data_IF_666988445732
#
_entry.id   IF_666988445732
#
_cell.length_a   1.000
_cell.length_b   1.000
_cell.length_c   1.000
_cell.angle_alpha   90.00
_cell.angle_beta   90.00
_cell.angle_gamma   90.00
#
_symmetry.space_group_name_H-M   'P 1'
#
loop_
_entity.id
_entity.type
_entity.pdbx_description
1 polymer ?
#
# COMPACT_ATOMS: atom_id res chain seq x y z
N UNK A 1 1.54 -12.81 8.09
CA UNK A 1 1.62 -11.53 9.58
C UNK A 1 2.51 -12.17 10.04
N UNK A 2 3.44 -11.48 10.62
CA UNK A 2 4.68 -11.33 10.98
C UNK A 2 4.34 -10.45 12.69
N UNK A 3 4.68 -11.10 13.94
CA UNK A 3 4.99 -10.97 15.31
C UNK A 3 5.64 -10.86 16.18
N UNK A 4 6.30 -10.28 17.03
CA UNK A 4 7.12 -9.86 17.90
C UNK A 4 6.85 -10.96 19.06
N UNK A 5 8.11 -11.01 19.56
CA UNK A 5 7.94 -12.22 20.40
C UNK A 5 6.85 -11.45 21.59
N UNK A 6 6.54 -10.30 22.07
CA UNK A 6 5.53 -9.86 23.10
C UNK A 6 4.09 -10.06 22.36
N UNK A 7 3.75 -10.44 21.45
CA UNK A 7 2.86 -11.09 20.47
C UNK A 7 1.88 -9.62 19.93
N UNK A 8 3.12 -8.62 19.42
CA UNK A 8 2.73 -7.11 18.91
C UNK A 8 3.16 -7.49 17.94
N UNK A 9 2.19 -6.85 16.53
CA UNK A 9 1.76 -6.92 14.99
C UNK A 9 4.00 -6.30 14.54
N UNK A 10 4.44 -6.90 14.19
CA UNK A 10 5.35 -6.47 12.98
C UNK A 10 5.33 -6.10 11.95
N UNK A 11 5.15 -7.19 11.14
CA UNK A 11 4.62 -6.81 9.50
C UNK A 11 3.41 -7.32 9.28
N UNK A 12 2.91 -6.87 8.13
CA UNK A 12 1.55 -7.51 7.58
C UNK A 12 2.06 -7.26 5.82
N UNK A 13 1.99 -8.16 5.55
CA UNK A 13 1.97 -8.55 3.82
C UNK A 13 0.16 -8.74 3.15
N UNK A 14 -0.32 -7.96 2.85
CA UNK A 14 -1.48 -8.14 1.88
C UNK A 14 -1.11 -7.72 0.80
N UNK A 15 -2.36 -8.48 -0.26
CA UNK A 15 -2.38 -8.50 -1.45
C UNK A 15 -3.44 -9.19 -1.71
N UNK A 16 -4.47 -8.33 -3.00
CA UNK A 16 -5.71 -9.17 -3.06
C UNK A 16 -5.63 -10.57 -4.27
N UNK A 17 -6.60 -11.46 -4.16
CA UNK A 17 -6.52 -12.41 -4.95
C UNK A 17 -5.98 -13.00 -5.72
N UNK A 18 -6.46 -11.13 -7.19
CA UNK A 18 -6.50 -11.25 -8.65
C UNK A 18 -4.32 -11.11 -8.67
N UNK A 19 -4.23 -10.22 -8.16
CA UNK A 19 -2.72 -9.90 -8.18
C UNK A 19 -1.53 -11.16 -7.92
N UNK A 20 -2.34 -11.60 -6.41
CA UNK A 20 -1.29 -13.10 -6.45
C UNK A 20 -1.19 -14.51 -7.44
N UNK A 21 -2.47 -13.95 -7.91
CA UNK A 21 -2.49 -15.39 -9.31
C UNK A 21 -1.95 -14.66 -10.43
N UNK A 22 -1.79 -13.03 -10.80
CA UNK A 22 -1.10 -12.94 -11.91
C UNK A 22 0.45 -13.00 -11.40
N UNK A 23 1.25 -13.19 -9.90
CA UNK A 23 1.99 -13.10 -9.38
C UNK A 23 3.01 -14.80 -9.99
N UNK A 24 1.81 -15.49 -9.24
CA UNK A 24 2.10 -16.72 -9.77
C UNK A 24 2.11 -17.52 -11.18
N UNK A 25 1.29 -16.59 -12.19
CA UNK A 25 1.36 -16.97 -14.06
C UNK A 25 2.28 -16.49 -14.32
N UNK A 26 3.07 -15.54 -14.37
CA UNK A 26 3.83 -14.52 -14.81
C UNK A 26 5.24 -14.43 -14.66
N UNK A 27 5.24 -14.80 -13.28
CA UNK A 27 6.55 -15.50 -12.71
C UNK A 27 7.36 -14.18 -12.23
N UNK A 28 6.73 -12.88 -12.34
CA UNK A 28 7.14 -11.67 -12.22
C UNK A 28 8.03 -11.22 -10.91
N UNK A 29 8.79 -10.63 -11.24
CA UNK A 29 9.54 -10.14 -10.29
C UNK A 29 9.49 -8.66 -9.78
N UNK A 30 8.97 -8.86 -8.10
CA UNK A 30 8.11 -8.01 -7.39
C UNK A 30 9.15 -6.69 -7.70
N UNK A 31 8.99 -5.44 -8.61
CA UNK A 31 9.78 -4.38 -8.22
C UNK A 31 9.75 -3.37 -7.19
N UNK A 32 10.26 -3.59 -5.76
CA UNK A 32 10.30 -2.63 -4.64
C UNK A 32 11.34 -0.85 -5.39
N UNK A 33 10.84 0.06 -5.56
CA UNK A 33 11.28 0.76 -5.53
C UNK A 33 11.35 1.73 -3.95
N UNK A 34 12.52 1.18 -2.91
CA UNK A 34 12.73 1.85 -1.98
C UNK A 34 12.77 3.34 -2.09
N UNK A 35 13.58 3.86 -3.10
CA UNK A 35 13.78 5.42 -3.47
C UNK A 35 12.74 6.34 -3.17
N UNK A 36 11.30 5.91 -3.85
CA UNK A 36 10.45 6.60 -3.74
C UNK A 36 9.00 6.52 -2.38
N UNK A 37 8.68 7.47 -1.85
CA UNK A 37 7.72 7.29 -0.94
C UNK A 37 6.81 6.44 -1.16
N UNK A 38 6.21 5.63 -0.70
CA UNK A 38 4.55 5.17 -0.96
C UNK A 38 3.20 5.68 0.13
N UNK A 39 2.93 6.31 -0.31
CA UNK A 39 1.59 7.13 0.51
C UNK A 39 0.69 6.48 0.29
N UNK A 40 -0.13 5.45 0.91
CA UNK A 40 -1.48 4.62 1.10
C UNK A 40 -2.78 5.54 1.39
N UNK A 41 -3.69 5.35 0.46
CA UNK A 41 -5.04 6.17 0.76
C UNK A 41 -5.91 5.45 1.90
N UNK A 42 -5.77 5.46 2.53
CA UNK A 42 -7.01 4.64 3.96
C UNK A 42 -8.19 5.77 4.54
N UNK A 43 -9.58 5.06 4.13
CA UNK A 43 -10.26 5.65 4.87
C UNK A 43 -10.91 5.06 5.82
N UNK A 44 -11.90 5.17 6.24
CA UNK A 44 -13.32 4.65 7.63
C UNK A 44 -14.77 4.74 7.27
N UNK A 45 -14.76 3.22 7.00
CA UNK A 45 -16.36 3.12 6.73
C UNK A 45 -17.48 3.38 7.81
N UNK A 46 -18.87 3.19 7.02
CA UNK A 46 -19.85 3.48 8.39
C UNK A 46 -19.71 2.32 10.04
N UNK A 47 -18.79 1.27 9.55
CA UNK A 47 -18.70 0.51 10.67
C UNK A 47 -17.47 0.25 11.21
N UNK A 48 -16.28 1.68 11.07
CA UNK A 48 -15.14 1.80 11.96
C UNK A 48 -14.23 0.98 11.50
N UNK A 49 -14.28 0.55 10.25
CA UNK A 49 -13.03 -0.19 9.47
C UNK A 49 -12.52 0.54 8.52
N UNK A 50 -11.34 0.66 8.57
CA UNK A 50 -9.96 1.06 7.68
C UNK A 50 -10.13 0.52 6.32
N UNK A 51 -10.19 0.90 5.28
CA UNK A 51 -10.09 0.56 4.09
C UNK A 51 -9.06 1.59 3.35
N UNK A 52 -8.56 0.45 2.71
CA UNK A 52 -7.34 0.90 1.55
C UNK A 52 -8.04 1.33 0.01
N UNK A 53 -8.00 1.98 -0.31
CA UNK A 53 -8.74 2.28 -1.56
C UNK A 53 -7.39 2.44 -2.63
N UNK A 54 -6.66 2.58 -1.89
CA UNK A 54 -5.26 2.63 -3.05
C UNK A 54 -4.04 3.33 -2.43
N UNK A 55 -2.72 3.37 -3.39
CA UNK A 55 -2.20 3.99 -3.22
C UNK A 55 -0.90 4.19 -3.98
N UNK A 56 0.40 5.49 -3.42
CA UNK A 56 0.46 5.83 -4.76
C UNK A 56 1.96 6.05 -4.52
N UNK A 57 3.16 5.95 -5.41
CA UNK A 57 4.56 6.65 -5.30
C UNK A 57 4.66 7.53 -5.90
N UNK A 58 5.47 8.25 -4.94
CA UNK A 58 5.51 9.75 -5.46
C UNK A 58 6.90 10.34 -5.22
N UNK A 59 7.30 11.11 -6.35
CA UNK A 59 8.56 11.42 -6.87
C UNK A 59 9.38 12.18 -5.29
N UNK A 60 8.59 12.91 -4.60
CA UNK A 60 9.32 13.62 -3.29
C UNK A 60 8.09 13.86 -2.40
N UNK A 61 8.09 14.03 -0.81
CA UNK A 61 6.95 14.73 -0.48
C UNK A 61 6.77 15.90 -0.12
N UNK A 62 6.78 16.82 -1.18
CA UNK A 62 6.15 18.00 -1.29
C UNK A 62 4.90 18.30 -1.02
N UNK A 63 3.92 19.32 -1.32
CA UNK A 63 3.02 19.96 -1.09
C UNK A 63 2.44 19.77 -2.48
N UNK A 64 3.19 19.92 -3.64
CA UNK A 64 2.62 20.35 -5.03
C UNK A 64 2.19 18.44 -5.51
N UNK A 65 3.69 17.83 -5.07
CA UNK A 65 3.32 16.18 -5.56
C UNK A 65 2.29 15.75 -4.71
N UNK A 66 2.02 16.26 -3.83
CA UNK A 66 0.79 15.64 -2.64
C UNK A 66 -0.73 16.45 -3.21
N UNK A 67 -0.70 17.47 -3.95
CA UNK A 67 -1.56 18.06 -4.22
C UNK A 67 -1.97 17.81 -5.68
N UNK A 68 -1.29 17.17 -6.35
CA UNK A 68 -1.69 16.50 -7.86
C UNK A 68 -1.90 15.20 -7.53
N UNK A 69 -1.84 14.39 -6.22
CA UNK A 69 -2.09 13.46 -6.23
C UNK A 69 -3.47 13.16 -5.13
N UNK A 70 -3.88 14.14 -4.61
CA UNK A 70 -5.38 14.33 -4.25
C UNK A 70 -6.60 14.87 -5.41
N UNK A 71 -5.81 15.41 -6.53
CA UNK A 71 -6.85 15.72 -7.68
C UNK A 71 -6.75 14.13 -8.25
N UNK A 72 -5.93 13.01 -8.59
CA UNK A 72 -6.40 11.85 -9.02
C UNK A 72 -7.58 11.26 -8.64
N UNK A 73 -8.17 11.61 -7.73
CA UNK A 73 -9.29 10.63 -6.96
C UNK A 73 -10.47 11.25 -6.60
#
# INVERSE_FOLDING_TARGET
>A
MDLASNGSLRSVFCSNKTSRKAYLQFDDVPVFDFIMPFDPFIGVNHHRQSILFGGALLEDEKEETFTWLLEQF
#
